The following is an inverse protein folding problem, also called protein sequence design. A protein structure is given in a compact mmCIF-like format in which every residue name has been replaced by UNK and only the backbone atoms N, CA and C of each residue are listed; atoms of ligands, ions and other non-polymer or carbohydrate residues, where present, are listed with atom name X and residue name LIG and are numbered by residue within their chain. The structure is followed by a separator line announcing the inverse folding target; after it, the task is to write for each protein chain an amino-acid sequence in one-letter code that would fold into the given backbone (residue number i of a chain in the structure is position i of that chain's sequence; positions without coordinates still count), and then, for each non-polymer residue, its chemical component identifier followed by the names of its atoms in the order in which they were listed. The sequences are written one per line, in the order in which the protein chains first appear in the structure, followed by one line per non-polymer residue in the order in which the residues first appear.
data_IF_886122144700
#
_entry.id   IF_886122144700
#
_cell.length_a   1.000
_cell.length_b   1.000
_cell.length_c   1.000
_cell.angle_alpha   90.00
_cell.angle_beta   90.00
_cell.angle_gamma   90.00
#
_symmetry.space_group_name_H-M   'P 1'
#
loop_
_entity.id
_entity.type
_entity.pdbx_description
1 polymer ?
#
# COMPACT_ATOMS: atom_id res chain seq x y z
N UNK A 1 -60.38 -31.62 34.26
CA UNK A 1 -59.24 -31.04 35.42
C UNK A 1 -58.11 -30.08 34.69
N UNK A 2 -58.12 -29.01 35.57
CA UNK A 2 -57.24 -28.02 35.64
C UNK A 2 -56.15 -28.21 34.74
N UNK A 3 -55.45 -27.18 34.06
CA UNK A 3 -54.24 -26.86 33.37
C UNK A 3 -53.95 -25.57 34.33
N UNK A 4 -53.30 -25.82 35.52
CA UNK A 4 -52.83 -24.69 35.95
C UNK A 4 -51.22 -24.39 35.58
N UNK A 5 -50.73 -24.01 34.17
CA UNK A 5 -49.16 -23.38 34.00
C UNK A 5 -49.23 -22.35 34.83
N UNK A 6 -48.45 -22.65 36.06
CA UNK A 6 -48.23 -21.43 36.95
C UNK A 6 -47.65 -20.48 36.55
N UNK A 7 -47.93 -19.27 36.42
CA UNK A 7 -47.80 -17.84 35.51
C UNK A 7 -46.26 -17.40 36.91
N UNK A 8 -45.67 -18.19 37.44
CA UNK A 8 -44.34 -18.24 37.80
C UNK A 8 -43.28 -17.53 37.11
N UNK A 9 -42.87 -16.17 37.19
CA UNK A 9 -41.33 -15.74 35.94
C UNK A 9 -40.61 -16.41 36.65
N UNK A 10 -39.59 -17.65 35.43
CA UNK A 10 -39.06 -18.45 35.68
C UNK A 10 -37.71 -17.67 36.85
N UNK A 11 -36.87 -18.11 37.38
CA UNK A 11 -35.87 -17.18 38.08
C UNK A 11 -34.71 -16.63 37.38
N UNK A 12 -34.53 -17.31 36.33
CA UNK A 12 -34.00 -17.04 35.52
C UNK A 12 -34.33 -15.40 34.99
N UNK A 13 -35.10 -15.16 34.40
CA UNK A 13 -36.31 -14.33 34.11
C UNK A 13 -35.73 -13.37 34.91
N UNK A 14 -35.83 -12.92 35.82
CA UNK A 14 -35.64 -11.71 37.21
C UNK A 14 -34.12 -11.77 37.39
N UNK A 15 -33.41 -12.48 36.86
CA UNK A 15 -31.89 -12.14 36.83
C UNK A 15 -31.89 -11.09 35.71
N UNK A 16 -32.31 -11.83 34.38
CA UNK A 16 -32.65 -11.21 33.06
C UNK A 16 -32.84 -9.87 32.60
N UNK A 17 -34.14 -9.68 34.11
CA UNK A 17 -34.37 -8.06 33.91
C UNK A 17 -33.75 -7.26 35.33
N UNK A 18 -32.89 -8.06 36.04
CA UNK A 18 -32.10 -7.50 36.83
C UNK A 18 -31.08 -6.68 35.93
N UNK A 19 -30.63 -7.28 35.21
CA UNK A 19 -29.08 -7.24 34.78
C UNK A 19 -29.81 -6.16 33.67
N UNK A 20 -30.96 -5.95 32.75
CA UNK A 20 -31.32 -5.32 31.63
C UNK A 20 -31.40 -3.69 32.50
N UNK A 21 -31.78 -3.78 33.45
CA UNK A 21 -31.75 -2.44 34.92
C UNK A 21 -30.63 -1.81 35.52
N UNK A 22 -29.54 -3.00 35.68
CA UNK A 22 -28.24 -2.36 35.77
C UNK A 22 -27.41 -1.89 34.84
N UNK A 23 -27.80 -2.28 33.08
CA UNK A 23 -26.84 -2.14 32.07
C UNK A 23 -26.21 -1.20 32.08
N UNK A 24 -26.59 0.37 32.39
CA UNK A 24 -26.05 1.20 32.54
C UNK A 24 -24.37 1.53 33.30
N UNK A 25 -25.05 0.75 34.68
CA UNK A 25 -23.98 0.39 35.73
C UNK A 25 -22.78 -0.37 35.36
N UNK A 26 -22.89 -1.60 34.91
CA UNK A 26 -21.93 -2.44 34.02
C UNK A 26 -20.93 -1.45 33.41
N UNK A 27 -22.01 -0.70 32.22
CA UNK A 27 -21.14 -0.22 30.72
C UNK A 27 -19.96 1.01 31.51
N UNK A 28 -20.45 1.49 32.84
CA UNK A 28 -19.83 2.47 33.39
C UNK A 28 -18.66 2.30 34.02
N UNK A 29 -18.86 0.78 34.78
CA UNK A 29 -17.94 -0.02 35.68
C UNK A 29 -16.82 -1.07 34.76
N UNK A 30 -17.15 -1.22 33.75
CA UNK A 30 -16.37 -1.46 32.67
C UNK A 30 -15.42 -0.78 32.29
N UNK A 31 -15.80 0.22 31.73
CA UNK A 31 -15.45 1.86 31.10
C UNK A 31 -14.46 2.53 32.10
N UNK A 32 -14.64 2.49 33.20
CA UNK A 32 -14.09 2.40 34.06
C UNK A 32 -12.50 1.66 34.48
N UNK A 33 -12.80 0.35 34.55
CA UNK A 33 -11.35 -0.43 34.34
C UNK A 33 -10.95 -0.09 33.20
N UNK A 34 -11.26 -0.42 32.43
CA UNK A 34 -10.28 -0.81 30.89
C UNK A 34 -9.82 0.89 31.09
N UNK A 35 -10.16 2.48 31.08
CA UNK A 35 -9.73 3.42 31.08
C UNK A 35 -8.25 3.35 32.15
N UNK A 36 -8.27 2.61 33.57
CA UNK A 36 -7.61 2.01 34.23
C UNK A 36 -6.38 0.94 34.06
N UNK A 37 -6.57 0.74 33.13
CA UNK A 37 -5.64 -0.61 32.44
C UNK A 37 -4.92 -0.43 31.32
N UNK A 38 -3.25 -0.03 31.89
CA UNK A 38 -2.33 0.40 31.33
C UNK A 38 -2.05 -0.03 29.99
N UNK A 39 -2.67 -1.60 29.93
CA UNK A 39 -2.70 -2.48 28.61
C UNK A 39 -3.17 -2.13 27.58
N UNK A 40 -4.52 -1.50 27.60
CA UNK A 40 -5.33 -0.77 26.81
C UNK A 40 -4.23 0.61 26.52
N UNK A 41 -4.13 0.76 25.64
CA UNK A 41 -2.90 1.82 25.17
C UNK A 41 -4.25 2.68 24.06
N UNK A 42 -4.49 2.19 22.81
CA UNK A 42 -5.86 2.86 22.54
C UNK A 42 -7.23 3.23 23.34
N UNK A 43 -6.94 2.52 24.24
CA UNK A 43 -8.25 3.17 25.26
C UNK A 43 -9.13 4.48 24.46
N UNK A 44 -8.69 5.69 24.67
CA UNK A 44 -8.80 7.19 24.14
C UNK A 44 -9.20 7.23 23.19
N UNK A 45 -8.85 6.42 21.96
CA UNK A 45 -8.94 6.72 20.99
C UNK A 45 -10.56 6.74 20.38
N UNK A 46 -11.55 6.29 21.09
CA UNK A 46 -13.06 5.77 21.17
C UNK A 46 -14.00 6.97 21.83
N UNK A 47 -14.75 7.41 21.41
CA UNK A 47 -15.89 7.95 22.03
C UNK A 47 -16.78 7.24 22.94
N UNK A 48 -17.25 7.79 23.68
CA UNK A 48 -17.91 6.58 24.79
C UNK A 48 -19.44 5.76 23.98
N UNK A 49 -19.93 6.39 22.67
CA UNK A 49 -21.17 5.41 21.61
C UNK A 49 -20.32 4.31 20.97
N UNK A 50 -18.95 4.96 20.19
CA UNK A 50 -18.48 3.98 19.83
C UNK A 50 -17.52 2.61 20.37
N UNK A 51 -17.32 2.85 21.63
CA UNK A 51 -16.55 2.09 22.57
C UNK A 51 -18.19 1.23 23.06
N UNK A 52 -18.84 1.80 23.76
CA UNK A 52 -19.78 0.82 23.97
C UNK A 52 -20.82 0.03 22.97
N UNK A 53 -20.99 0.44 21.71
CA UNK A 53 -21.81 -0.53 21.03
C UNK A 53 -22.06 -1.97 20.91
N UNK A 54 -20.21 -2.57 20.99
CA UNK A 54 -20.30 -4.14 20.90
C UNK A 54 -20.64 -4.74 22.09
N UNK A 55 -20.05 -4.12 23.44
CA UNK A 55 -20.48 -4.46 24.72
C UNK A 55 -22.05 -4.64 24.89
N UNK A 56 -23.04 -3.38 24.11
CA UNK A 56 -24.52 -3.32 24.35
C UNK A 56 -25.35 -4.64 23.54
N UNK A 57 -23.97 -4.93 22.19
CA UNK A 57 -24.40 -6.07 21.84
C UNK A 57 -24.97 -7.16 21.99
N UNK A 58 -23.32 -7.93 22.89
CA UNK A 58 -23.12 -9.13 23.65
C UNK A 58 -24.15 -8.59 24.73
N UNK A 59 -24.99 -7.84 25.17
CA UNK A 59 -25.48 -8.08 26.73
C UNK A 59 -27.12 -8.14 26.18
N UNK A 60 -27.70 -7.39 25.09
CA UNK A 60 -28.75 -8.13 24.32
C UNK A 60 -28.64 -9.33 24.02
N UNK A 61 -27.90 -10.05 23.52
CA UNK A 61 -27.52 -11.91 23.45
C UNK A 61 -27.62 -12.21 24.62
N UNK A 62 -26.93 -12.07 25.38
CA UNK A 62 -27.16 -12.71 26.56
C UNK A 62 -28.70 -12.32 27.46
N UNK A 63 -29.38 -11.73 27.43
CA UNK A 63 -30.54 -11.27 27.81
C UNK A 63 -31.20 -12.45 27.11
N UNK A 64 -31.08 -12.50 25.68
CA UNK A 64 -32.13 -13.08 24.82
C UNK A 64 -31.93 -15.03 25.36
N UNK A 65 -30.77 -15.69 25.59
CA UNK A 65 -30.23 -16.55 25.91
C UNK A 65 -30.50 -16.37 26.99
N UNK A 66 -30.18 -15.55 28.24
CA UNK A 66 -31.38 -16.22 29.90
C UNK A 66 -32.59 -16.83 29.42
N UNK A 67 -33.56 -15.61 28.41
CA UNK A 67 -34.81 -16.15 28.03
C UNK A 67 -35.06 -17.49 27.27
N UNK A 68 -33.98 -17.94 27.31
CA UNK A 68 -34.08 -19.36 26.15
C UNK A 68 -34.65 -18.54 24.82
N UNK A 69 -34.27 -17.61 24.39
CA UNK A 69 -34.71 -16.83 22.97
C UNK A 69 -33.40 -17.19 22.02
N UNK A 70 -34.06 -17.28 21.09
CA UNK A 70 -33.13 -17.55 19.78
C UNK A 70 -32.01 -16.42 19.58
N UNK A 71 -30.94 -16.31 19.19
CA UNK A 71 -29.90 -15.08 19.10
C UNK A 71 -30.53 -14.41 17.95
N UNK A 72 -30.95 -12.93 17.77
CA UNK A 72 -31.33 -12.14 17.07
C UNK A 72 -30.44 -11.90 15.49
N UNK A 73 -28.90 -12.22 16.21
CA UNK A 73 -27.88 -11.74 15.21
C UNK A 73 -26.83 -12.94 15.29
N UNK A 74 -25.69 -13.24 14.52
CA UNK A 74 -24.82 -14.37 14.72
C UNK A 74 -23.41 -13.10 15.77
N UNK A 75 -23.30 -13.95 17.17
CA UNK A 75 -22.51 -13.28 17.87
C UNK A 75 -20.90 -13.43 17.50
N UNK A 76 -20.87 -14.50 16.40
CA UNK A 76 -19.66 -14.63 15.32
C UNK A 76 -19.50 -13.08 14.44
N UNK A 77 -20.34 -13.04 13.80
CA UNK A 77 -20.35 -11.64 12.54
C UNK A 77 -20.17 -10.40 13.33
N UNK A 78 -21.10 -10.05 14.50
CA UNK A 78 -20.76 -8.93 15.60
C UNK A 78 -19.54 -8.91 16.44
N UNK A 79 -19.18 -10.07 16.61
CA UNK A 79 -17.36 -10.32 17.07
C UNK A 79 -16.80 -9.47 15.81
N UNK A 80 -16.64 -9.91 14.37
CA UNK A 80 -15.65 -9.81 13.73
C UNK A 80 -16.06 -8.57 13.10
N UNK A 81 -17.02 -7.69 13.13
CA UNK A 81 -17.15 -6.05 12.40
C UNK A 81 -16.51 -5.29 14.19
N UNK A 82 -17.11 -5.73 15.48
CA UNK A 82 -16.01 -5.23 16.03
C UNK A 82 -14.79 -5.35 16.11
N UNK A 83 -14.01 -6.14 15.71
CA UNK A 83 -12.66 -6.38 15.43
C UNK A 83 -12.11 -5.59 14.31
N UNK A 84 -12.94 -5.73 13.89
CA UNK A 84 -12.09 -4.84 12.07
C UNK A 84 -12.74 -3.15 13.01
N UNK A 85 -13.55 -2.80 13.43
CA UNK A 85 -13.75 -1.50 13.83
C UNK A 85 -12.42 -1.13 14.53
N UNK A 86 -12.18 -1.75 15.76
CA UNK A 86 -11.03 -2.03 16.63
C UNK A 86 -9.73 -2.03 15.87
N UNK A 87 -9.60 -2.81 15.12
CA UNK A 87 -8.42 -2.81 14.19
C UNK A 87 -7.87 -1.64 13.30
N UNK A 88 -9.36 -1.29 12.59
CA UNK A 88 -8.92 0.13 12.07
C UNK A 88 -8.23 1.62 12.48
N UNK A 89 -8.40 1.42 13.84
CA UNK A 89 -7.95 2.43 14.79
C UNK A 89 -6.66 2.16 15.73
N UNK A 90 -6.24 1.15 15.17
CA UNK A 90 -5.22 0.35 15.94
C UNK A 90 -4.84 -0.35 17.08
N UNK A 91 -6.03 -0.77 17.38
CA UNK A 91 -6.10 -1.55 18.47
C UNK A 91 -6.10 -2.70 18.26
N UNK A 92 -4.97 -3.24 19.19
CA UNK A 92 -4.46 -4.75 19.01
C UNK A 92 -5.19 -6.18 19.19
N UNK A 93 -5.49 -7.02 18.71
CA UNK A 93 -5.58 -7.89 19.05
C UNK A 93 -5.73 -8.31 21.43
N UNK A 94 -4.62 -8.12 21.47
CA UNK A 94 -4.42 -8.34 22.81
C UNK A 94 -4.98 -7.46 23.88
N UNK A 95 -5.47 -6.05 23.22
CA UNK A 95 -6.03 -5.08 23.51
C UNK A 95 -7.45 -5.17 23.51
N UNK A 96 -7.86 -5.82 22.59
CA UNK A 96 -9.15 -6.46 22.49
C UNK A 96 -9.39 -8.09 23.35
N UNK A 97 -8.94 -8.28 23.55
CA UNK A 97 -9.23 -9.74 24.58
C UNK A 97 -9.05 -9.01 25.75
N UNK A 98 -8.67 -8.27 26.12
CA UNK A 98 -8.32 -7.87 27.77
C UNK A 98 -9.73 -7.38 27.64
N UNK A 99 -10.33 -6.25 26.72
CA UNK A 99 -11.56 -5.24 26.68
C UNK A 99 -12.34 -6.43 27.13
N UNK A 100 -12.76 -6.97 26.26
CA UNK A 100 -13.81 -8.33 26.39
C UNK A 100 -13.90 -9.25 27.60
N UNK A 101 -12.77 -9.66 28.13
CA UNK A 101 -12.10 -10.37 29.42
C UNK A 101 -12.96 -9.42 30.39
N UNK A 102 -12.58 -8.15 30.71
CA UNK A 102 -13.34 -7.18 31.84
C UNK A 102 -14.31 -7.04 31.91
N UNK A 103 -15.31 -6.92 30.89
CA UNK A 103 -16.56 -7.12 30.44
C UNK A 103 -17.32 -8.08 30.96
N UNK A 104 -16.80 -8.96 30.66
CA UNK A 104 -17.09 -10.48 31.30
C UNK A 104 -17.07 -11.01 33.01
N UNK A 105 -15.80 -10.04 33.12
CA UNK A 105 -15.44 -9.93 34.72
C UNK A 105 -16.76 -9.00 35.47
N UNK A 106 -17.09 -7.94 34.45
CA UNK A 106 -17.95 -6.90 35.07
C UNK A 106 -19.65 -8.01 35.36
N UNK A 107 -19.98 -8.52 34.22
CA UNK A 107 -21.49 -9.31 34.30
C UNK A 107 -21.33 -10.39 34.96
N UNK A 108 -20.10 -11.34 35.61
CA UNK A 108 -20.01 -11.67 36.53
C UNK A 108 -19.90 -11.14 38.50
N UNK A 109 -19.34 -10.42 38.33
CA UNK A 109 -19.44 -9.61 39.78
C UNK A 109 -20.84 -9.56 40.16
N UNK A 110 -21.50 -8.79 38.79
CA UNK A 110 -23.26 -7.82 39.06
C UNK A 110 -24.09 -9.40 39.42
N UNK A 111 -23.80 -10.46 38.76
CA UNK A 111 -24.80 -12.03 38.76
C UNK A 111 -24.92 -12.59 40.64
N UNK A 112 -23.31 -12.24 40.77
CA UNK A 112 -22.95 -12.47 41.58
C UNK A 112 -23.39 -11.50 43.12
N UNK A 113 -23.45 -10.53 42.76
CA UNK A 113 -24.19 -9.05 43.64
C UNK A 113 -26.10 -9.32 43.33
N UNK A 114 -26.27 -9.70 42.84
CA UNK A 114 -27.72 -10.17 42.43
C UNK A 114 -27.96 -11.51 43.27
N UNK A 115 -26.83 -12.46 43.44
CA UNK A 115 -27.17 -13.77 44.50
C UNK A 115 -27.36 -12.77 45.92
N UNK A 116 -26.27 -12.14 46.49
CA UNK A 116 -26.40 -11.45 47.55
C UNK A 116 -27.49 -10.52 48.17
N UNK A 117 -27.91 -9.83 46.99
CA UNK A 117 -28.99 -8.83 47.65
C UNK A 117 -30.36 -9.28 47.26
N UNK A 118 -30.78 -10.63 46.38
CA UNK A 118 -32.09 -11.07 46.00
C UNK A 118 -32.15 -12.08 46.19
N UNK A 119 -33.59 -12.87 46.17
CA UNK A 119 -33.38 -14.18 46.26
C UNK A 119 -32.94 -15.04 45.37
N UNK A 120 -31.55 -15.99 46.06
CA UNK A 120 -30.42 -17.04 45.37
C UNK A 120 -30.96 -17.90 44.08
N UNK A 121 -30.72 -17.82 43.33
CA UNK A 121 -31.13 -18.87 42.25
C UNK A 121 -30.70 -20.24 42.74
N UNK A 122 -31.37 -21.79 42.41
CA UNK A 122 -30.98 -22.39 42.82
C UNK A 122 -29.87 -22.95 41.63
N UNK A 123 -28.71 -23.88 42.38
CA UNK A 123 -27.65 -24.55 41.68
C UNK A 123 -27.51 -24.92 40.30
N UNK A 124 -28.83 -25.45 40.12
CA UNK A 124 -29.60 -26.08 38.61
C UNK A 124 -29.15 -24.27 37.66
N UNK A 125 -30.06 -24.05 38.38
CA UNK A 125 -30.44 -22.03 37.41
C UNK A 125 -29.08 -21.46 37.12
N UNK A 126 -28.08 -21.18 38.30
CA UNK A 126 -26.57 -20.93 38.52
C UNK A 126 -25.77 -21.33 37.54
N UNK A 127 -26.14 -22.88 37.27
CA UNK A 127 -24.78 -23.42 36.93
C UNK A 127 -25.72 -22.99 35.34
N UNK A 128 -26.65 -23.15 34.98
CA UNK A 128 -27.29 -22.67 33.68
C UNK A 128 -27.02 -20.82 32.57
N UNK A 129 -26.87 -20.00 34.15
CA UNK A 129 -26.45 -18.75 34.49
C UNK A 129 -25.32 -19.17 33.42
N UNK A 130 -24.21 -19.60 34.15
CA UNK A 130 -22.76 -19.41 34.09
C UNK A 130 -22.56 -20.17 32.77
N UNK A 131 -23.29 -21.10 32.63
CA UNK A 131 -22.98 -21.99 31.53
C UNK A 131 -23.27 -20.56 29.82
N UNK A 132 -24.20 -19.82 30.54
CA UNK A 132 -24.47 -18.83 28.82
C UNK A 132 -23.52 -18.05 29.13
N UNK A 133 -23.03 -17.27 30.13
CA UNK A 133 -22.05 -16.12 30.21
C UNK A 133 -20.72 -16.97 29.65
N UNK A 134 -20.51 -18.38 29.74
CA UNK A 134 -19.21 -19.21 29.03
C UNK A 134 -19.76 -18.95 27.81
N UNK A 135 -20.70 -19.25 27.12
CA UNK A 135 -20.73 -19.25 25.45
C UNK A 135 -20.60 -18.56 24.78
N UNK A 136 -21.29 -17.27 25.14
CA UNK A 136 -21.24 -15.87 24.80
C UNK A 136 -19.89 -16.02 24.95
N UNK A 137 -19.02 -15.59 25.99
CA UNK A 137 -17.65 -14.96 25.97
C UNK A 137 -16.74 -16.19 25.05
N UNK A 138 -17.00 -17.25 25.03
CA UNK A 138 -16.10 -18.12 24.13
C UNK A 138 -16.21 -17.70 22.66
N UNK A 139 -17.75 -17.73 22.52
CA UNK A 139 -18.08 -17.10 21.20
C UNK A 139 -17.46 -16.05 20.40
N UNK A 140 -17.85 -14.70 21.34
CA UNK A 140 -17.33 -13.57 20.82
C UNK A 140 -15.68 -13.80 20.67
N UNK A 141 -14.77 -14.19 21.83
CA UNK A 141 -13.56 -14.37 21.69
C UNK A 141 -12.92 -15.33 20.87
N UNK A 142 -13.51 -15.80 20.03
CA UNK A 142 -13.49 -16.76 18.66
C UNK A 142 -13.69 -16.54 17.66
N UNK A 143 -14.36 -15.68 17.57
CA UNK A 143 -15.11 -14.87 16.58
C UNK A 143 -13.75 -13.23 16.05
N UNK A 144 -13.68 -12.74 17.06
CA UNK A 144 -12.54 -11.83 17.32
C UNK A 144 -11.29 -12.50 16.84
N UNK A 145 -10.36 -13.57 17.34
CA UNK A 145 -9.40 -14.03 17.09
C UNK A 145 -9.19 -14.87 15.69
N UNK A 146 -10.21 -14.96 15.24
CA UNK A 146 -10.27 -15.40 14.01
C UNK A 146 -10.34 -15.11 12.86
N UNK A 147 -11.02 -13.29 13.15
CA UNK A 147 -10.99 -11.88 12.36
C UNK A 147 -9.90 -11.55 12.29
N UNK A 148 -9.11 -11.52 13.33
CA UNK A 148 -7.53 -10.62 13.04
C UNK A 148 -6.60 -11.73 12.73
N UNK A 149 -6.85 -13.13 12.65
CA UNK A 149 -5.68 -13.92 12.17
C UNK A 149 -6.07 -14.33 10.53
N UNK A 150 -7.31 -13.90 9.97
CA UNK A 150 -7.93 -13.72 8.63
C UNK A 150 -7.20 -12.60 7.88
N UNK A 151 -7.76 -11.67 8.68
CA UNK A 151 -7.23 -10.23 8.10
C UNK A 151 -5.55 -10.23 8.07
N UNK A 152 -5.22 -10.90 9.69
CA UNK A 152 -3.39 -10.42 9.07
C UNK A 152 -2.89 -11.63 7.71
N UNK A 153 -3.46 -12.54 7.69
CA UNK A 153 -2.90 -13.12 6.57
C UNK A 153 -3.03 -13.24 5.44
N UNK A 154 -4.33 -12.42 5.15
CA UNK A 154 -4.92 -11.22 4.12
C UNK A 154 -3.69 -10.48 3.79
N UNK A 155 -3.41 -9.65 4.75
CA UNK A 155 -2.54 -8.35 4.46
C UNK A 155 -1.36 -8.29 4.32
N UNK A 156 -1.03 -10.16 4.61
CA UNK A 156 1.06 -10.63 4.69
C UNK A 156 0.34 -11.22 3.69
N UNK A 157 -0.19 -11.38 2.78
CA UNK A 157 -0.58 -12.09 1.38
C UNK A 157 -0.85 -10.81 0.62
N UNK A 158 -1.12 -9.69 0.51
CA UNK A 158 -0.99 -8.80 -0.24
C UNK A 158 0.52 -7.81 -0.23
N UNK A 159 0.96 -8.16 0.65
CA UNK A 159 2.81 -7.63 0.86
C UNK A 159 3.26 -8.31 0.20
N UNK A 160 3.39 -9.47 0.24
CA UNK A 160 4.10 -10.60 -0.35
C UNK A 160 4.03 -10.74 -1.76
N UNK A 161 2.83 -10.40 -2.32
CA UNK A 161 2.38 -9.75 -3.65
C UNK A 161 2.83 -9.07 -4.59
N UNK A 162 2.60 -7.87 -4.03
CA UNK A 162 3.09 -6.71 -4.35
C UNK A 162 5.25 -6.60 -3.80
N UNK A 163 5.73 -6.93 -3.45
CA UNK A 163 7.14 -7.50 -2.63
C UNK A 163 7.54 -8.20 -4.20
N UNK A 164 6.27 -9.39 -4.81
CA UNK A 164 7.40 -10.09 -5.91
C UNK A 164 6.95 -9.38 -7.26
N UNK A 165 5.96 -8.75 -7.11
CA UNK A 165 5.70 -7.54 -8.74
C UNK A 165 6.76 -6.56 -8.87
N UNK A 166 7.14 -6.21 -7.41
CA UNK A 166 8.25 -4.95 -7.57
C UNK A 166 9.69 -5.69 -8.17
N UNK A 167 9.83 -6.66 -7.39
CA UNK A 167 11.08 -7.71 -7.91
C UNK A 167 10.96 -8.28 -9.23
N UNK A 168 9.79 -8.17 -9.65
CA UNK A 168 9.74 -8.88 -11.34
C UNK A 168 9.74 -7.61 -12.37
N UNK A 169 9.43 -6.43 -12.02
CA UNK A 169 9.90 -5.51 -12.31
C UNK A 169 11.50 -4.97 -12.31
N UNK A 170 11.81 -5.09 -11.32
CA UNK A 170 13.40 -4.46 -11.11
C UNK A 170 14.01 -5.84 -12.34
N UNK A 171 13.50 -6.84 -12.38
CA UNK A 171 14.33 -8.47 -12.66
C UNK A 171 14.16 -7.50 -14.15
N UNK A 172 12.85 -7.40 -14.48
CA UNK A 172 12.84 -6.76 -16.52
C UNK A 172 13.51 -5.40 -16.63
N UNK A 173 13.46 -4.49 -15.83
CA UNK A 173 14.63 -3.71 -15.85
C UNK A 173 15.82 -4.14 -16.30
N UNK A 174 16.33 -4.99 -15.34
CA UNK A 174 18.00 -5.25 -14.99
C UNK A 174 18.17 -6.02 -16.82
N UNK A 175 16.89 -6.53 -17.23
CA UNK A 175 16.93 -7.15 -18.84
C UNK A 175 17.08 -6.26 -19.98
N UNK A 176 15.92 -5.19 -19.48
CA UNK A 176 16.41 -4.27 -20.62
C UNK A 176 17.71 -3.78 -20.61
N UNK A 177 18.39 -3.33 -19.78
CA UNK A 177 19.75 -2.55 -19.44
C UNK A 177 20.48 -3.61 -20.04
N UNK A 178 20.71 -5.04 -19.84
CA UNK A 178 21.47 -5.78 -20.46
C UNK A 178 21.36 -5.76 -21.87
N UNK A 179 20.20 -5.59 -22.32
CA UNK A 179 20.00 -5.94 -24.25
C UNK A 179 20.09 -4.65 -24.60
N UNK A 180 20.01 -3.37 -24.04
CA UNK A 180 20.74 -2.05 -24.13
C UNK A 180 22.47 -2.02 -24.40
N UNK A 181 23.20 -2.81 -23.83
CA UNK A 181 24.67 -2.33 -23.34
C UNK A 181 24.92 -3.34 -24.21
N UNK A 182 23.87 -4.57 -24.28
CA UNK A 182 24.52 -5.64 -25.35
C UNK A 182 24.46 -5.37 -26.84
N UNK A 183 23.34 -4.56 -27.23
CA UNK A 183 23.06 -3.58 -28.77
C UNK A 183 24.37 -2.54 -28.88
N UNK A 184 24.70 -1.93 -28.00
CA UNK A 184 25.63 -0.74 -27.88
C UNK A 184 27.16 -1.45 -27.99
N UNK A 185 27.31 -2.42 -27.53
CA UNK A 185 28.78 -3.11 -27.98
C UNK A 185 28.52 -3.34 -29.24
N UNK A 186 27.63 -4.19 -29.81
CA UNK A 186 28.06 -4.73 -31.23
C UNK A 186 28.15 -3.81 -31.88
N UNK A 187 27.28 -2.36 -32.09
CA UNK A 187 27.04 -1.60 -32.84
C UNK A 187 28.59 -1.18 -33.36
N UNK A 188 29.08 -0.50 -31.70
CA UNK A 188 30.84 -1.06 -31.70
C UNK A 188 31.65 -1.32 -32.70
N UNK A 189 31.27 -2.63 -32.04
CA UNK A 189 32.08 -3.30 -32.56
C UNK A 189 32.15 -3.60 -34.61
N UNK A 190 31.04 -3.43 -34.86
CA UNK A 190 30.74 -3.66 -35.95
C UNK A 190 31.20 -1.95 -36.74
N UNK A 191 30.72 -1.03 -36.59
CA UNK A 191 31.56 0.27 -36.95
C UNK A 191 33.07 0.03 -36.46
N UNK A 192 33.75 -0.22 -35.65
CA UNK A 192 35.19 -0.52 -35.43
C UNK A 192 35.89 -1.28 -36.69
N UNK A 193 35.08 -3.13 -36.91
CA UNK A 193 35.40 -3.04 -38.03
C UNK A 193 35.58 -2.36 -39.65
N UNK A 194 34.47 -1.76 -39.31
CA UNK A 194 33.98 -0.50 -40.79
C UNK A 194 35.56 0.06 -41.06
N UNK A 195 35.50 0.38 -39.87
CA UNK A 195 36.98 1.77 -39.67
C UNK A 195 38.15 0.64 -39.78
N UNK A 196 38.56 -0.48 -39.40
CA UNK A 196 39.52 -0.80 -39.45
C UNK A 196 39.54 -1.66 -40.98
N UNK A 197 39.07 -1.86 -41.81
CA UNK A 197 38.79 -2.11 -43.16
C UNK A 197 38.87 -1.41 -43.67
N UNK A 198 38.49 0.44 -43.91
CA UNK A 198 39.13 1.18 -44.27
C UNK A 198 40.71 1.68 -44.49
N UNK A 199 40.60 2.10 -43.30
CA UNK A 199 42.22 1.50 -42.69
C UNK A 199 43.14 1.41 -43.27
N UNK A 200 42.99 -0.06 -43.76
CA UNK A 200 43.72 -1.55 -44.43
C UNK A 200 43.77 -0.98 -45.71
N UNK A 201 42.83 -0.50 -46.69
CA UNK A 201 42.72 -0.74 -47.79
C UNK A 201 43.16 1.26 -48.37
N UNK A 202 43.24 1.82 -47.11
CA UNK A 202 44.29 3.07 -47.14
C UNK A 202 45.70 2.59 -47.48
N UNK A 203 45.88 1.79 -46.99
CA UNK A 203 47.60 1.04 -46.97
C UNK A 203 47.90 0.60 -48.22
N UNK A 204 47.24 0.29 -49.02
CA UNK A 204 47.26 -0.47 -50.24
C UNK A 204 47.09 0.01 -51.43
N UNK A 205 47.72 0.05 -52.49
CA UNK A 205 47.92 1.21 -54.02
C UNK A 205 46.30 1.31 -54.03
N UNK A 206 46.49 2.66 -54.35
CA UNK A 206 45.14 2.83 -54.66
C UNK A 206 44.45 4.29 -55.61
N UNK A 207 44.04 4.19 -56.49
CA UNK A 207 44.00 5.47 -57.08
C UNK A 207 42.85 6.69 -56.14
N UNK A 208 43.75 8.60 -56.75
CA UNK A 208 42.86 9.40 -55.47
C UNK A 208 41.27 8.84 -55.18
N UNK A 209 40.33 8.45 -56.27
CA UNK A 209 39.09 8.62 -56.16
C UNK A 209 38.77 7.17 -55.20
N UNK A 210 39.20 6.50 -55.26
CA UNK A 210 39.47 5.33 -54.07
C UNK A 210 39.39 5.63 -52.93
N UNK A 211 40.65 6.78 -52.71
CA UNK A 211 41.31 6.81 -51.38
C UNK A 211 40.32 8.00 -50.66
N UNK A 212 39.86 8.72 -51.80
CA UNK A 212 38.86 9.93 -51.00
C UNK A 212 37.72 8.88 -50.39
N UNK A 213 37.03 8.02 -51.28
CA UNK A 213 35.54 6.93 -50.94
C UNK A 213 36.22 6.37 -49.25
N UNK A 214 37.05 5.71 -49.13
CA UNK A 214 37.93 5.57 -47.80
C UNK A 214 38.25 6.29 -46.46
N UNK A 215 38.61 7.50 -47.16
CA UNK A 215 38.65 8.78 -46.02
C UNK A 215 37.10 8.93 -45.59
N UNK A 216 36.42 9.46 -46.26
CA UNK A 216 34.80 9.61 -46.10
C UNK A 216 34.17 8.50 -45.44
N UNK A 217 34.44 7.48 -45.78
CA UNK A 217 34.07 6.41 -44.88
C UNK A 217 34.54 6.19 -43.25
N UNK A 218 35.97 6.57 -43.31
CA UNK A 218 36.36 6.56 -41.44
C UNK A 218 35.48 7.68 -41.06
N UNK A 219 35.82 8.87 -41.57
CA UNK A 219 35.00 10.32 -41.14
C UNK A 219 33.67 9.95 -40.82
N UNK A 220 32.71 9.26 -41.15
CA UNK A 220 31.86 9.00 -41.77
C UNK A 220 30.90 8.28 -39.87
N UNK A 221 32.24 7.25 -40.08
CA UNK A 221 32.44 5.76 -39.29
C UNK A 221 32.15 6.69 -37.70
N UNK A 222 33.58 8.04 -37.38
CA UNK A 222 33.99 8.51 -36.68
C UNK A 222 32.90 9.10 -35.92
N UNK A 223 32.31 9.81 -36.75
CA UNK A 223 30.74 10.80 -36.21
C UNK A 223 30.23 10.14 -35.74
N UNK A 224 29.95 8.92 -36.35
CA UNK A 224 28.67 7.64 -35.90
C UNK A 224 29.39 6.98 -34.39
N UNK A 225 30.91 6.32 -33.81
CA UNK A 225 31.34 5.97 -32.94
C UNK A 225 31.04 7.58 -31.92
N UNK A 226 31.60 8.42 -32.15
CA UNK A 226 31.72 10.05 -31.31
C UNK A 226 30.11 10.10 -30.73
N UNK A 227 28.95 10.00 -31.50
CA UNK A 227 27.25 9.83 -31.59
C UNK A 227 26.95 9.23 -30.26
N UNK A 228 27.24 8.10 -30.96
CA UNK A 228 27.32 6.05 -29.59
C UNK A 228 28.06 6.67 -27.98
N UNK A 229 29.13 7.61 -28.70
CA UNK A 229 29.74 7.49 -26.99
C UNK A 229 29.23 8.38 -26.27
N UNK A 230 28.68 9.69 -26.92
CA UNK A 230 27.84 10.59 -26.00
C UNK A 230 26.71 10.48 -25.37
N UNK A 231 25.99 9.23 -26.31
CA UNK A 231 24.69 8.69 -26.10
C UNK A 231 25.08 7.87 -24.57
N UNK A 232 25.45 7.06 -24.65
CA UNK A 232 26.03 6.24 -23.59
C UNK A 232 26.68 6.59 -22.21
N UNK A 233 27.21 8.03 -22.47
CA UNK A 233 28.11 8.76 -21.42
C UNK A 233 26.79 9.64 -20.88
N UNK A 234 25.87 10.35 -21.62
CA UNK A 234 24.57 10.91 -21.19
C UNK A 234 23.64 9.72 -20.52
N UNK A 235 23.35 8.95 -20.83
CA UNK A 235 22.69 7.88 -20.23
C UNK A 235 23.04 7.42 -18.73
N UNK A 236 24.55 6.91 -18.65
CA UNK A 236 25.27 7.14 -17.48
C UNK A 236 24.70 8.21 -16.69
N UNK A 237 25.17 9.39 -17.39
CA UNK A 237 24.57 10.81 -16.13
C UNK A 237 23.65 10.97 -15.57
N UNK A 238 22.27 10.33 -16.45
CA UNK A 238 21.00 10.29 -16.20
C UNK A 238 20.25 9.33 -15.15
N UNK A 239 21.14 8.35 -15.34
CA UNK A 239 20.85 7.00 -14.37
C UNK A 239 21.69 7.54 -13.14
N UNK A 240 23.07 8.00 -12.78
CA UNK A 240 23.73 8.79 -12.14
C UNK A 240 22.67 9.97 -11.47
N UNK A 241 21.60 10.19 -11.51
CA UNK A 241 21.43 11.45 -10.76
C UNK A 241 21.60 12.65 -11.24
N UNK A 242 22.70 12.82 -12.25
CA UNK A 242 23.38 13.80 -12.22
C UNK A 242 23.89 15.00 -13.58
N UNK A 243 22.49 14.48 -13.77
CA UNK A 243 21.46 15.77 -14.99
C UNK A 243 20.93 16.34 -13.85
N UNK A 244 21.68 17.84 -13.58
CA UNK A 244 21.00 19.33 -13.25
C UNK A 244 20.22 19.80 -14.52
N UNK A 245 18.69 19.69 -14.14
CA UNK A 245 18.35 20.50 -15.56
C UNK A 245 17.78 21.92 -15.00
N UNK A 246 18.14 22.98 -15.94
CA UNK A 246 18.00 24.65 -15.36
C UNK A 246 16.87 24.64 -16.63
N UNK A 247 15.74 25.43 -15.27
CA UNK A 247 14.78 25.92 -16.41
C UNK A 247 15.14 27.16 -16.84
N UNK A 248 15.34 27.34 -18.12
CA UNK A 248 15.72 28.53 -18.65
C UNK A 248 14.75 29.27 -19.64
N UNK A 249 14.03 30.54 -20.18
CA UNK A 249 13.49 30.87 -21.02
C UNK A 249 14.25 30.81 -22.17
N UNK A 250 13.55 30.41 -22.95
CA UNK A 250 14.25 30.10 -24.54
C UNK A 250 13.07 30.69 -25.78
N UNK A 251 13.61 31.32 -26.80
CA UNK A 251 12.69 31.37 -28.07
C UNK A 251 12.63 30.63 -28.88
N UNK A 252 11.34 29.31 -28.88
CA UNK A 252 11.36 28.16 -29.68
C UNK A 252 11.83 28.46 -31.22
N UNK A 253 11.41 29.63 -31.50
CA UNK A 253 11.19 30.01 -33.36
C UNK A 253 12.71 29.90 -33.35
N UNK A 254 13.40 30.81 -32.75
CA UNK A 254 14.85 30.76 -33.04
C UNK A 254 15.44 29.16 -32.85
N UNK A 255 15.19 28.54 -31.50
CA UNK A 255 16.17 27.57 -32.32
C UNK A 255 15.57 26.44 -33.09
N UNK A 256 14.01 26.66 -33.61
CA UNK A 256 13.49 26.08 -34.20
C UNK A 256 14.15 26.56 -35.88
N UNK A 257 14.26 27.41 -36.26
CA UNK A 257 15.21 28.20 -37.31
C UNK A 257 16.87 27.56 -37.96
N UNK A 258 17.21 27.70 -36.32
CA UNK A 258 18.86 27.32 -36.54
C UNK A 258 18.67 25.73 -36.83
N UNK A 259 17.80 24.31 -36.20
CA UNK A 259 17.42 23.21 -36.37
C UNK A 259 17.83 23.35 -38.09
N UNK A 260 16.92 23.74 -38.31
CA UNK A 260 16.09 24.19 -40.00
C UNK A 260 17.72 24.24 -40.91
N UNK A 261 17.92 25.29 -40.39
CA UNK A 261 19.55 25.52 -41.13
C UNK A 261 20.25 24.12 -40.93
N UNK A 262 20.50 23.27 -39.64
CA UNK A 262 21.49 22.73 -39.89
C UNK A 262 20.99 21.30 -41.07
N UNK A 263 19.62 21.23 -40.95
CA UNK A 263 19.38 20.18 -41.49
C UNK A 263 18.77 20.36 -43.39
N UNK A 264 18.46 21.85 -43.75
CA UNK A 264 18.99 22.17 -44.79
C UNK A 264 19.55 21.72 -46.18
N UNK A 265 20.83 21.44 -46.04
CA UNK A 265 22.27 20.72 -46.74
C UNK A 265 21.46 19.49 -47.10
N UNK A 266 20.99 18.61 -46.23
CA UNK A 266 21.06 17.22 -46.20
C UNK A 266 19.39 17.14 -46.73
N UNK A 267 18.50 17.93 -46.75
CA UNK A 267 16.84 18.03 -47.25
C UNK A 267 17.26 18.06 -48.48
N UNK A 268 17.94 19.30 -49.58
CA UNK A 268 18.46 19.59 -50.17
C UNK A 268 19.02 18.43 -51.21
N UNK A 269 19.82 17.73 -50.87
CA UNK A 269 20.40 16.84 -51.32
C UNK A 269 19.39 15.45 -51.62
N UNK A 270 18.51 15.26 -50.83
CA UNK A 270 17.43 14.49 -50.93
C UNK A 270 16.08 14.95 -52.02
N UNK A 271 15.85 16.31 -52.36
CA UNK A 271 15.14 16.97 -52.73
C UNK A 271 14.21 17.43 -51.69
N UNK A 272 14.37 17.15 -50.88
CA UNK A 272 13.30 17.59 -50.04
C UNK A 272 12.81 18.66 -49.62
N UNK A 273 11.74 19.17 -49.57
CA UNK A 273 11.00 20.79 -49.16
C UNK A 273 10.98 20.61 -47.42
N UNK A 274 11.87 21.48 -46.84
CA UNK A 274 11.83 21.58 -45.48
C UNK A 274 11.43 23.10 -45.28
N UNK A 275 10.41 23.15 -44.45
CA UNK A 275 9.06 24.91 -44.08
C UNK A 275 9.06 24.65 -43.03
N UNK A 276 9.00 25.98 -42.48
CA UNK A 276 8.61 26.36 -40.95
C UNK A 276 7.44 27.25 -41.03
N UNK A 277 6.56 26.72 -40.46
CA UNK A 277 5.15 27.76 -40.23
C UNK A 277 5.08 28.32 -39.06
N UNK A 278 4.50 29.23 -38.53
CA UNK A 278 4.37 29.57 -37.02
C UNK A 278 4.48 31.36 -36.43
N UNK A 279 4.58 31.51 -35.49
CA UNK A 279 4.80 33.06 -35.05
C UNK A 279 5.94 33.69 -34.79
N UNK A 280 6.67 34.78 -35.30
CA UNK A 280 8.06 35.54 -35.59
C UNK A 280 8.42 35.33 -33.71
N UNK A 281 8.14 34.84 -32.71
CA UNK A 281 8.82 34.52 -31.83
C UNK A 281 7.60 33.51 -30.63
N UNK A 282 8.29 32.40 -29.90
CA UNK A 282 7.53 31.88 -28.86
C UNK A 282 8.38 31.64 -27.87
N UNK A 283 8.31 32.36 -26.70
CA UNK A 283 8.86 32.45 -25.41
C UNK A 283 8.30 31.35 -24.50
N UNK A 284 8.94 30.20 -24.17
CA UNK A 284 8.71 29.32 -23.08
C UNK A 284 9.56 28.87 -22.28
N UNK A 285 9.13 28.60 -21.01
CA UNK A 285 9.80 28.00 -19.81
C UNK A 285 10.23 26.40 -20.61
N UNK A 286 11.17 26.08 -20.36
CA UNK A 286 11.44 24.49 -21.00
C UNK A 286 12.98 24.05 -20.31
N UNK A 287 12.97 22.88 -19.95
CA UNK A 287 14.26 22.16 -19.12
C UNK A 287 15.42 22.51 -20.31
N UNK A 288 16.20 22.62 -19.86
CA UNK A 288 17.44 22.86 -20.99
C UNK A 288 18.46 22.17 -19.90
N UNK A 289 19.10 21.33 -20.93
CA UNK A 289 20.63 20.56 -20.07
C UNK A 289 21.89 21.85 -20.32
N UNK A 290 22.67 21.74 -19.58
CA UNK A 290 23.67 22.60 -19.46
C UNK A 290 24.90 21.72 -19.39
N UNK A 291 25.52 22.40 -20.55
CA UNK A 291 26.63 21.51 -20.85
C UNK A 291 27.46 22.61 -20.17
N UNK A 292 28.46 21.85 -18.56
CA UNK A 292 28.96 22.37 -18.28
C UNK A 292 30.54 22.41 -18.73
N UNK A 293 31.03 23.42 -18.97
CA UNK A 293 32.21 23.63 -19.48
C UNK A 293 32.36 24.01 -18.24
N UNK A 294 33.04 23.23 -17.32
CA UNK A 294 34.24 23.25 -16.40
C UNK A 294 35.66 23.54 -17.51
N UNK A 295 36.03 24.54 -17.12
CA UNK A 295 37.17 25.88 -17.15
C UNK A 295 37.89 25.41 -16.06
N UNK A 296 38.53 23.67 -16.42
CA UNK A 296 40.20 23.70 -15.68
C UNK A 296 40.80 24.48 -15.87
N UNK A 297 40.95 26.08 -15.07
CA UNK A 297 42.02 26.68 -15.12
C UNK A 297 43.23 26.50 -14.60
N UNK A 298 44.45 27.04 -14.77
CA UNK A 298 45.95 25.70 -14.84
C UNK A 298 46.05 25.85 -13.00
#
# INVERSE_FOLDING_TARGET
MGKAKSDSPQPISQLADYLRTCRESILNRWRTICAEDLKLINYSDFSREEFNDHAQAILNILDQRLRNREDESSVIEQASEHGLHRWQRGYSLTELLAELEHLYWVVLDEITTYQQTHRPLSAENLSEVYRQVFKISTETTRGSVRYYDELRQTNAAQQANQMQQALDSLQQLGKQQGEHLRNSAHNLRSIFGILMGAASMLKLPATKKEREVYVDMLNRNLISIRAMLLQLTDYTRIEAGQEAVEVKEFDVVTLLRQSIGLAQPVAQERKLALQSDGPDRLVVDAYRRTAEKKRVMP
#
